data_IF_644985087212
#
_entry.id   IF_644985087212
#
_cell.length_a   1.000
_cell.length_b   1.000
_cell.length_c   1.000
_cell.angle_alpha   90.00
_cell.angle_beta   90.00
_cell.angle_gamma   90.00
#
_symmetry.space_group_name_H-M   'P 1'
#
loop_
_entity.id
_entity.type
_entity.pdbx_description
1 polymer ?
#
# COMPACT_ATOMS: atom_id res chain seq x y z
N UNK A 1 -12.90 13.09 -18.92
CA UNK A 1 -12.04 12.94 -17.81
C UNK A 1 -10.84 12.52 -17.96
N UNK A 2 -10.01 13.75 -17.61
CA UNK A 2 -8.51 14.00 -18.13
C UNK A 2 -7.90 13.75 -16.85
N UNK A 3 -7.30 12.44 -16.10
CA UNK A 3 -6.73 12.33 -14.99
C UNK A 3 -5.37 13.15 -15.15
N UNK A 4 -4.82 14.13 -14.28
CA UNK A 4 -3.32 14.76 -14.65
C UNK A 4 -2.77 13.76 -13.68
N UNK A 5 -2.21 12.53 -14.80
CA UNK A 5 -1.12 11.46 -14.29
C UNK A 5 0.45 12.76 -13.66
N UNK A 6 0.28 12.52 -12.51
CA UNK A 6 1.73 13.02 -11.92
C UNK A 6 2.66 12.30 -12.20
N UNK A 7 3.74 12.20 -12.78
CA UNK A 7 4.40 10.63 -12.25
C UNK A 7 5.88 11.15 -11.68
N UNK A 8 6.77 10.75 -10.70
CA UNK A 8 7.59 11.74 -9.81
C UNK A 8 8.55 10.97 -10.43
N UNK A 9 9.71 11.97 -11.23
CA UNK A 9 10.55 11.26 -11.68
C UNK A 9 11.62 10.63 -10.97
N UNK A 10 11.69 11.52 -9.79
CA UNK A 10 12.85 11.06 -8.99
C UNK A 10 13.05 10.01 -7.86
N UNK A 11 11.45 9.30 -8.11
CA UNK A 11 11.32 8.59 -6.83
C UNK A 11 9.79 7.08 -7.39
N UNK A 12 9.77 7.51 -9.36
CA UNK A 12 8.75 6.16 -9.54
C UNK A 12 7.15 6.32 -9.01
N UNK A 13 7.25 7.35 -8.01
CA UNK A 13 5.47 7.21 -7.15
C UNK A 13 4.57 7.76 -8.76
N UNK A 14 3.66 6.93 -9.28
CA UNK A 14 2.44 7.79 -9.62
C UNK A 14 1.73 8.63 -8.71
N UNK A 15 1.15 9.54 -8.41
CA UNK A 15 0.38 10.58 -7.90
C UNK A 15 -0.84 10.60 -8.71
N UNK A 16 -1.82 9.67 -8.30
CA UNK A 16 -3.27 9.99 -9.03
C UNK A 16 -3.85 11.17 -8.06
N UNK A 17 -3.68 12.23 -8.50
CA UNK A 17 -4.72 13.64 -7.11
C UNK A 17 -5.74 13.45 -8.48
N UNK A 18 -6.96 13.13 -7.48
CA UNK A 18 -8.29 14.23 -8.37
C UNK A 18 -8.09 15.74 -7.97
N UNK A 19 -7.81 16.16 -9.30
CA UNK A 19 -7.58 17.63 -9.53
C UNK A 19 -9.21 18.12 -9.76
N UNK A 20 -9.76 18.52 -9.24
CA UNK A 20 -10.85 19.43 -9.48
C UNK A 20 -10.46 20.56 -10.44
N UNK A 21 -10.53 20.58 -11.43
CA UNK A 21 -9.78 21.97 -12.04
C UNK A 21 -8.56 22.62 -11.89
N UNK A 22 -7.97 21.93 -12.17
CA UNK A 22 -6.32 21.89 -12.98
C UNK A 22 -5.55 22.86 -12.63
N UNK A 23 -5.28 23.47 -11.32
CA UNK A 23 -4.34 23.87 -10.80
C UNK A 23 -3.83 23.86 -9.33
N UNK A 24 -3.14 23.07 -8.77
CA UNK A 24 -2.87 22.86 -7.26
C UNK A 24 -2.67 24.22 -7.03
N UNK A 25 -3.14 25.24 -6.45
CA UNK A 25 -3.13 26.27 -6.19
C UNK A 25 -3.12 26.38 -5.11
N UNK A 26 -2.30 25.96 -4.07
CA UNK A 26 -1.70 25.93 -2.60
C UNK A 26 -2.28 25.34 -2.02
N UNK A 27 -3.20 23.53 -2.71
CA UNK A 27 -3.94 23.27 -1.66
C UNK A 27 -2.94 22.04 -1.50
N UNK A 28 -2.44 22.30 -0.10
CA UNK A 28 -1.89 20.90 0.25
C UNK A 28 -2.60 19.20 0.54
N UNK A 29 -2.54 18.56 -0.37
CA UNK A 29 -3.38 17.38 -0.43
C UNK A 29 -2.87 16.60 1.08
N UNK A 30 -4.10 15.97 2.05
CA UNK A 30 -3.90 15.64 3.07
C UNK A 30 -3.66 14.01 3.03
N UNK A 31 -3.32 13.49 3.09
CA UNK A 31 -3.44 12.07 2.99
C UNK A 31 -2.81 11.01 4.23
N UNK A 32 -3.80 10.19 4.13
CA UNK A 32 -3.49 8.99 5.19
C UNK A 32 -3.38 7.77 4.27
N UNK A 33 -2.10 7.38 4.95
CA UNK A 33 -1.33 5.99 3.88
C UNK A 33 -1.33 4.92 5.28
N UNK A 34 -2.32 3.75 4.41
CA UNK A 34 -2.04 2.37 5.65
C UNK A 34 -1.02 1.71 5.20
N UNK A 35 -0.24 1.71 5.12
CA UNK A 35 0.90 0.94 5.19
C UNK A 35 0.95 -0.69 5.49
N UNK A 36 0.35 -1.50 5.11
CA UNK A 36 -0.35 -2.96 5.13
C UNK A 36 0.68 -4.10 4.66
N UNK A 37 1.34 -4.52 6.02
CA UNK A 37 2.58 -5.60 5.65
C UNK A 37 2.47 -6.60 6.59
N UNK A 38 3.08 -8.05 6.09
CA UNK A 38 2.87 -8.99 6.87
C UNK A 38 3.43 -9.07 8.45
N UNK A 39 4.45 -8.33 8.23
CA UNK A 39 5.32 -8.58 9.91
C UNK A 39 5.78 -6.98 9.95
N UNK A 40 4.97 -6.06 10.87
CA UNK A 40 4.65 -4.59 10.97
C UNK A 40 5.56 -4.88 12.40
N UNK A 41 6.52 -5.57 12.73
CA UNK A 41 7.60 -5.40 13.80
C UNK A 41 8.76 -5.78 13.10
N UNK A 42 8.77 -6.12 12.12
CA UNK A 42 10.24 -6.12 10.81
C UNK A 42 10.57 -4.57 10.83
N UNK A 43 11.84 -4.57 10.80
CA UNK A 43 12.87 -2.88 11.15
C UNK A 43 12.85 -2.12 9.42
N UNK A 44 12.40 -2.57 8.27
CA UNK A 44 11.82 -1.87 7.36
C UNK A 44 10.26 -1.70 7.39
N UNK A 45 9.87 -2.32 7.76
CA UNK A 45 8.36 -1.49 7.92
C UNK A 45 8.11 -0.56 9.38
N UNK A 46 8.70 -0.49 10.45
CA UNK A 46 8.87 0.25 11.14
C UNK A 46 9.75 1.25 11.04
N UNK A 47 10.32 1.84 9.74
CA UNK A 47 11.08 2.73 8.81
C UNK A 47 10.31 3.43 7.82
N UNK A 48 8.94 2.81 7.42
CA UNK A 48 7.56 3.33 6.75
C UNK A 48 7.34 4.35 7.46
N UNK A 49 6.59 4.40 8.85
CA UNK A 49 6.21 5.53 9.81
C UNK A 49 7.23 6.68 10.16
N UNK A 50 8.60 7.15 9.23
CA UNK A 50 9.24 7.49 9.64
C UNK A 50 9.72 8.33 8.96
N UNK A 51 9.15 7.77 7.17
CA UNK A 51 9.11 8.86 6.25
C UNK A 51 8.83 10.56 6.65
N UNK A 52 9.08 11.21 5.86
CA UNK A 52 8.62 12.38 5.66
C UNK A 52 7.60 12.51 5.26
N UNK A 53 6.13 13.33 6.23
CA UNK A 53 5.04 13.13 5.75
C UNK A 53 4.87 14.83 5.19
N UNK A 54 3.65 15.63 4.55
CA UNK A 54 2.92 16.43 4.10
C UNK A 54 2.53 16.98 5.55
N UNK A 55 2.00 18.27 5.61
CA UNK A 55 1.35 18.99 6.83
C UNK A 55 -0.32 18.30 6.56
N UNK A 56 -0.38 17.61 7.69
CA UNK A 56 -1.50 16.82 8.52
C UNK A 56 -1.37 15.82 7.77
N UNK A 57 -1.06 14.89 6.61
CA UNK A 57 -0.70 13.91 6.78
C UNK A 57 0.41 12.40 7.69
N UNK A 58 -0.85 11.76 7.01
CA UNK A 58 0.06 10.38 8.41
C UNK A 58 0.15 9.34 7.17
N UNK A 59 1.39 8.40 7.96
CA UNK A 59 1.73 6.58 7.57
C UNK A 59 0.91 6.12 9.15
N UNK A 60 0.46 5.16 8.97
CA UNK A 60 0.66 4.04 9.79
C UNK A 60 0.64 2.52 9.18
N UNK A 61 1.15 1.48 9.92
CA UNK A 61 1.66 0.44 9.59
C UNK A 61 0.99 -0.54 10.25
N UNK A 62 0.17 -1.45 9.24
CA UNK A 62 -0.85 -2.52 10.35
C UNK A 62 -0.64 -3.70 9.23
N UNK A 63 -0.64 -4.64 10.45
CA UNK A 63 -0.93 -6.29 9.95
C UNK A 63 -1.67 -6.48 8.91
N UNK A 64 -1.03 -7.28 7.66
CA UNK A 64 -1.91 -8.26 7.02
C UNK A 64 -1.41 -9.03 6.01
N UNK A 65 -2.00 -9.88 5.75
CA UNK A 65 -1.50 -11.35 5.29
C UNK A 65 -2.51 -11.70 4.39
N UNK A 66 -2.59 -11.56 2.72
CA UNK A 66 -3.14 -12.09 1.73
C UNK A 66 -3.79 -13.45 2.03
N UNK A 67 -2.78 -14.31 2.52
CA UNK A 67 -3.09 -15.80 2.84
C UNK A 67 -4.20 -16.47 3.72
N UNK A 68 -4.30 -14.97 4.79
CA UNK A 68 -5.40 -15.08 5.82
C UNK A 68 -6.73 -14.10 5.42
N UNK A 69 -7.86 -14.86 5.22
CA UNK A 69 -8.90 -14.01 5.10
C UNK A 69 -9.45 -13.28 6.18
N UNK A 70 -9.56 -13.13 7.19
CA UNK A 70 -9.59 -12.16 8.37
C UNK A 70 -8.75 -11.00 8.79
N UNK A 71 -7.28 -11.50 8.02
CA UNK A 71 -6.51 -10.50 7.82
C UNK A 71 -6.87 -9.36 7.53
N UNK A 72 -7.48 -9.24 6.31
CA UNK A 72 -8.52 -8.42 5.81
C UNK A 72 -9.26 -7.23 6.81
N UNK A 73 -9.83 -7.99 7.27
CA UNK A 73 -10.55 -6.88 8.04
C UNK A 73 -10.41 -6.42 9.29
N UNK A 74 -8.90 -7.24 10.18
CA UNK A 74 -8.73 -6.64 10.83
C UNK A 74 -7.62 -5.63 11.06
N UNK A 75 -7.18 -5.80 9.58
CA UNK A 75 -6.51 -4.46 9.29
C UNK A 75 -7.37 -2.76 8.68
N UNK A 76 -8.50 -3.23 8.05
CA UNK A 76 -9.61 -2.14 7.85
C UNK A 76 -10.49 -1.82 9.69
N UNK A 77 -10.24 -2.58 10.40
CA UNK A 77 -10.64 -2.28 11.99
C UNK A 77 -9.68 -1.58 12.52
N UNK A 78 -8.39 -1.73 12.22
CA UNK A 78 -7.59 -1.33 12.90
C UNK A 78 -7.19 0.52 12.48
N UNK A 79 -7.77 0.58 10.78
CA UNK A 79 -7.29 1.59 10.29
C UNK A 79 -8.71 2.38 10.68
N UNK A 80 -9.56 1.76 11.14
CA UNK A 80 -11.18 2.64 11.59
C UNK A 80 -10.81 3.39 12.85
N UNK A 81 -10.19 2.27 13.98
CA UNK A 81 -9.52 2.73 15.47
C UNK A 81 -8.63 3.54 15.28
N UNK A 82 -7.79 4.25 13.97
CA UNK A 82 -7.03 5.42 13.98
C UNK A 82 -7.50 6.04 13.28
N UNK A 83 -8.78 6.38 12.66
CA UNK A 83 -9.79 7.71 12.46
C UNK A 83 -9.69 7.43 10.92
N UNK A 84 -9.76 6.10 10.32
CA UNK A 84 -10.18 6.17 8.63
C UNK A 84 -11.52 5.84 8.18
N UNK A 85 -12.18 6.88 7.89
CA UNK A 85 -13.31 6.49 7.42
C UNK A 85 -14.15 5.73 6.55
N UNK A 86 -12.82 5.94 5.19
CA UNK A 86 -13.16 5.19 4.00
C UNK A 86 -12.02 5.48 3.32
N UNK A 87 -11.74 4.13 2.34
CA UNK A 87 -10.55 4.33 1.51
C UNK A 87 -10.97 4.83 -0.13
N UNK A 88 -10.16 5.41 -0.35
CA UNK A 88 -10.17 6.32 -1.60
C UNK A 88 -9.43 5.45 -3.19
N UNK A 89 -8.60 4.88 -1.94
CA UNK A 89 -7.80 4.00 -2.97
C UNK A 89 -6.83 2.90 -2.97
N UNK A 90 -6.68 1.47 -3.37
CA UNK A 90 -6.58 0.71 -2.34
C UNK A 90 -5.43 0.05 -3.44
N UNK A 91 -4.06 -0.12 -2.77
CA UNK A 91 -2.78 -0.33 -4.06
C UNK A 91 -2.12 -2.11 -3.59
N UNK A 92 -2.97 -2.91 -4.35
CA UNK A 92 -3.14 -4.51 -3.86
C UNK A 92 -1.36 -4.63 -4.62
N UNK A 93 -0.31 -4.26 -4.03
CA UNK A 93 1.39 -4.86 -4.30
C UNK A 93 1.52 -5.90 -3.44
N UNK A 94 1.11 -6.38 -2.45
CA UNK A 94 1.37 -7.66 -1.94
C UNK A 94 1.98 -9.03 -2.59
N UNK A 95 2.61 -9.49 -2.56
CA UNK A 95 3.09 -10.35 -3.46
C UNK A 95 4.12 -11.04 -3.11
N UNK A 96 4.45 -12.49 -3.12
CA UNK A 96 5.44 -13.14 -3.17
C UNK A 96 6.13 -13.71 -4.10
N UNK A 97 7.47 -14.07 -4.26
CA UNK A 97 8.04 -14.62 -5.31
C UNK A 97 9.16 -15.76 -4.98
N UNK A 98 8.97 -16.11 -3.98
CA UNK A 98 9.95 -16.90 -3.63
C UNK A 98 11.22 -17.84 -3.72
N UNK A 99 10.70 -18.30 -5.31
CA UNK A 99 11.49 -19.49 -6.10
C UNK A 99 10.92 -18.79 -7.77
N UNK A 100 12.17 -19.35 -8.66
CA UNK A 100 12.31 -18.86 -9.83
C UNK A 100 12.92 -19.95 -10.70
N UNK A 101 11.87 -21.41 -10.37
CA UNK A 101 12.13 -22.54 -11.37
C UNK A 101 12.23 -22.55 -12.58
N UNK A 102 12.71 -23.28 -13.60
CA UNK A 102 12.33 -23.90 -15.02
C UNK A 102 11.03 -24.10 -14.91
N UNK A 103 9.87 -23.97 -16.22
CA UNK A 103 8.72 -24.63 -15.77
C UNK A 103 8.67 -26.44 -15.68
N UNK A 104 9.74 -27.29 -16.54
CA UNK A 104 9.66 -28.23 -16.14
C UNK A 104 10.54 -28.88 -14.86
N UNK A 105 10.67 -27.57 -14.04
CA UNK A 105 11.20 -28.16 -12.26
C UNK A 105 10.15 -27.16 -11.58
N UNK A 106 9.34 -26.74 -11.89
CA UNK A 106 8.41 -26.11 -10.46
C UNK A 106 7.80 -27.33 -9.96
N UNK A 107 7.34 -27.21 -8.41
CA UNK A 107 6.80 -28.58 -7.59
C UNK A 107 5.39 -27.89 -7.76
N UNK A 108 4.32 -28.37 -7.74
CA UNK A 108 2.49 -27.86 -7.88
C UNK A 108 2.86 -26.64 -5.86
N UNK A 109 3.57 -27.39 -5.12
CA UNK A 109 3.16 -26.64 -4.02
C UNK A 109 4.05 -25.38 -3.79
N UNK A 110 5.00 -24.90 -4.86
CA UNK A 110 5.94 -24.05 -5.04
C UNK A 110 4.87 -22.66 -5.80
N UNK A 111 3.83 -23.46 -6.40
CA UNK A 111 2.83 -22.58 -7.41
C UNK A 111 1.79 -22.11 -6.30
N UNK A 112 1.58 -23.07 -4.90
CA UNK A 112 0.53 -23.17 -4.64
C UNK A 112 1.03 -21.93 -3.27
N UNK A 113 1.82 -21.97 -2.87
CA UNK A 113 2.34 -21.04 -2.01
C UNK A 113 2.13 -19.20 -2.60
N UNK A 114 2.74 -19.51 -3.63
CA UNK A 114 2.26 -17.87 -4.79
C UNK A 114 0.83 -17.50 -4.92
N UNK A 115 -0.31 -18.20 -5.17
CA UNK A 115 -1.18 -18.19 -5.69
C UNK A 115 -2.54 -17.81 -4.31
N UNK A 116 -1.76 -18.00 -3.14
CA UNK A 116 -2.51 -17.45 -2.16
C UNK A 116 -2.36 -16.27 -0.88
#
# INVERSE_FOLDING_TARGET
>A
MQYPHGFCPNCGTSVYARADEGEYAGVVAINIVVAAVRDPAHLTAQELAKLPTGEGSRIFVVKYDASIEQSAFDAVKEAIDQGVDHLDYVVANAGIANNYPFVKDVKWADILEQSR
#
